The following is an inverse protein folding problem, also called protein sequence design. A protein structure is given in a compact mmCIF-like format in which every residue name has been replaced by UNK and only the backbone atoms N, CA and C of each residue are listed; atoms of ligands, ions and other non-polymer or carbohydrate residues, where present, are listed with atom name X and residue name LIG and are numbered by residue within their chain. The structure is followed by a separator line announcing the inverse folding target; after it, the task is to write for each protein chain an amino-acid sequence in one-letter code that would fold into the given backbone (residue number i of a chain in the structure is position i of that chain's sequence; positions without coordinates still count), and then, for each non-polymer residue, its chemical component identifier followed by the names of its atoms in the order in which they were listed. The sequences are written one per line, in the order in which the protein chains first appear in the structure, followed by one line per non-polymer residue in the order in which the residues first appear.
data_IF_422329845882
#
_entry.id   IF_422329845882
#
_cell.length_a   1.000
_cell.length_b   1.000
_cell.length_c   1.000
_cell.angle_alpha   90.00
_cell.angle_beta   90.00
_cell.angle_gamma   90.00
#
_symmetry.space_group_name_H-M   'P 1'
#
loop_
_entity.id
_entity.type
_entity.pdbx_description
1 polymer ?
#
# COMPACT_ATOMS: atom_id res chain seq x y z
N UNK A 1 -19.95 -17.85 9.99
CA UNK A 1 -19.93 -18.74 8.96
C UNK A 1 -20.64 -17.82 7.59
N UNK A 2 -19.09 -17.73 6.91
CA UNK A 2 -18.89 -16.58 5.67
C UNK A 2 -19.73 -17.02 4.67
N UNK A 3 -20.78 -16.86 4.27
CA UNK A 3 -21.98 -17.26 3.13
C UNK A 3 -20.95 -17.33 1.47
N UNK A 4 -21.11 -18.50 0.68
CA UNK A 4 -20.27 -18.97 -0.35
C UNK A 4 -20.52 -17.60 -1.05
N UNK A 5 -21.49 -16.29 -1.06
CA UNK A 5 -22.02 -15.81 -1.90
C UNK A 5 -21.31 -14.31 -1.46
N UNK A 6 -21.01 -14.15 -0.18
CA UNK A 6 -20.18 -13.09 0.24
C UNK A 6 -18.38 -13.24 0.01
N UNK A 7 -17.85 -14.55 -0.19
CA UNK A 7 -16.81 -14.62 -0.18
C UNK A 7 -16.93 -14.39 -2.20
N UNK A 8 -17.26 -14.64 -2.89
CA UNK A 8 -17.59 -14.44 -4.46
C UNK A 8 -17.70 -12.89 -4.52
N UNK A 9 -18.50 -12.18 -4.12
CA UNK A 9 -18.13 -10.80 -4.13
C UNK A 9 -17.59 -9.97 -3.84
N UNK A 10 -16.58 -10.53 -2.56
CA UNK A 10 -15.27 -10.17 -2.20
C UNK A 10 -14.27 -10.20 -3.73
N UNK A 11 -14.32 -11.33 -4.33
CA UNK A 11 -13.46 -11.95 -4.94
C UNK A 11 -13.91 -11.06 -6.53
N UNK A 12 -14.97 -10.84 -7.09
CA UNK A 12 -15.55 -9.93 -7.77
C UNK A 12 -15.13 -8.55 -7.35
N UNK A 13 -15.21 -7.97 -5.94
CA UNK A 13 -14.39 -6.83 -5.93
C UNK A 13 -13.63 -6.18 -5.88
N UNK A 14 -12.51 -7.50 -5.24
CA UNK A 14 -11.01 -7.27 -6.04
C UNK A 14 -10.76 -7.24 -7.41
N UNK A 15 -11.46 -7.76 -7.89
CA UNK A 15 -11.19 -8.38 -9.40
C UNK A 15 -11.23 -6.84 -10.47
N UNK A 16 -12.02 -5.75 -9.69
CA UNK A 16 -12.23 -4.44 -10.41
C UNK A 16 -11.52 -3.31 -9.61
N UNK A 17 -10.33 -3.93 -8.61
CA UNK A 17 -9.55 -3.17 -8.11
C UNK A 17 -8.76 -2.00 -9.11
N UNK A 18 -9.02 -0.92 -8.81
CA UNK A 18 -7.88 -0.32 -10.01
C UNK A 18 -7.61 1.33 -8.75
N UNK A 19 -6.35 1.84 -9.14
CA UNK A 19 -5.79 2.80 -8.53
C UNK A 19 -5.95 4.07 -9.61
N UNK A 20 -6.07 4.11 -10.66
CA UNK A 20 -6.42 5.06 -11.51
C UNK A 20 -7.16 6.29 -11.31
N UNK A 21 -7.05 6.83 -10.86
CA UNK A 21 -7.95 8.18 -10.47
C UNK A 21 -7.21 9.36 -10.43
N UNK A 22 -7.47 10.87 -11.00
CA UNK A 22 -7.31 11.41 -11.75
C UNK A 22 -6.88 12.43 -10.54
N UNK A 23 -7.19 12.27 -9.66
CA UNK A 23 -6.78 13.11 -8.37
C UNK A 23 -6.62 12.62 -6.99
N UNK A 24 -6.33 10.84 -7.03
CA UNK A 24 -6.11 10.78 -6.28
C UNK A 24 -4.41 10.33 -6.21
N UNK A 25 -4.13 11.08 -4.96
CA UNK A 25 -2.38 11.43 -3.95
C UNK A 25 -2.83 10.77 -2.74
N UNK A 26 -2.14 9.27 -2.85
CA UNK A 26 -1.96 8.30 -1.44
C UNK A 26 -0.39 8.37 -1.22
N UNK A 27 -1.03 8.23 0.19
CA UNK A 27 0.73 7.94 1.12
C UNK A 27 0.89 6.70 1.03
N UNK A 28 2.55 7.26 0.81
CA UNK A 28 3.07 5.82 0.62
C UNK A 28 3.74 4.75 1.26
N UNK A 29 3.45 5.45 2.44
CA UNK A 29 3.82 4.87 3.51
C UNK A 29 2.89 4.00 3.65
N UNK A 30 1.34 4.27 4.16
CA UNK A 30 0.27 3.98 4.51
C UNK A 30 -0.24 3.12 3.61
N UNK A 31 0.22 3.45 2.34
CA UNK A 31 -0.35 2.24 1.14
C UNK A 31 -0.08 1.52 1.20
N UNK A 32 1.79 1.19 1.61
CA UNK A 32 2.80 -0.07 1.82
C UNK A 32 2.47 -1.02 2.75
N UNK A 33 2.15 -0.06 4.01
CA UNK A 33 1.68 -0.98 5.03
C UNK A 33 0.36 -1.64 5.39
N UNK A 34 -0.47 -1.32 4.28
CA UNK A 34 -1.88 -1.27 4.87
C UNK A 34 -2.68 -2.05 3.36
N UNK A 35 -2.06 -1.71 2.14
CA UNK A 35 -2.47 -2.19 0.75
C UNK A 35 -1.84 -3.57 0.90
N UNK A 36 -0.14 -2.92 0.42
CA UNK A 36 1.01 -4.52 0.12
C UNK A 36 0.94 -4.96 1.07
N UNK A 37 0.92 -5.16 2.28
CA UNK A 37 1.02 -5.92 3.10
C UNK A 37 0.12 -6.72 3.60
N UNK A 38 -1.48 -6.13 3.58
CA UNK A 38 -2.55 -6.71 3.87
C UNK A 38 -2.99 -7.58 3.07
N UNK A 39 -2.76 -7.46 1.57
CA UNK A 39 -2.95 -8.50 0.46
C UNK A 39 -1.69 -9.46 0.18
N UNK A 40 -0.54 -9.07 0.35
CA UNK A 40 0.32 -10.23 0.82
C UNK A 40 -0.04 -11.45 1.80
N UNK A 41 -0.50 -10.32 2.96
CA UNK A 41 -1.00 -11.33 4.22
C UNK A 41 -2.33 -12.06 3.52
N UNK A 42 -2.94 -11.57 2.63
CA UNK A 42 -4.43 -12.55 2.30
C UNK A 42 -4.04 -13.74 1.32
N UNK A 43 -2.66 -13.32 0.57
CA UNK A 43 -2.57 -13.96 -0.17
C UNK A 43 -1.78 -15.31 0.69
N UNK A 44 -0.77 -15.26 1.63
CA UNK A 44 -0.50 -15.92 2.46
C UNK A 44 -1.44 -17.19 2.92
N UNK A 45 -2.31 -16.48 3.34
CA UNK A 45 -3.79 -17.26 4.21
C UNK A 45 -4.81 -17.88 2.90
N UNK A 46 -4.79 -17.40 1.84
CA UNK A 46 -5.68 -18.02 0.64
C UNK A 46 -4.71 -18.57 0.09
N UNK A 47 -3.61 -18.49 -0.83
CA UNK A 47 -2.94 -18.82 -1.68
C UNK A 47 -3.44 -18.15 -3.54
N UNK A 48 -4.43 -17.67 -3.32
CA UNK A 48 -5.12 -17.10 -4.48
C UNK A 48 -4.36 -15.77 -4.88
N UNK A 49 -3.04 -16.05 -6.21
CA UNK A 49 -2.13 -15.32 -7.03
C UNK A 49 -2.65 -13.88 -7.25
N UNK A 50 -3.90 -13.80 -7.48
CA UNK A 50 -4.86 -12.44 -7.15
C UNK A 50 -4.50 -11.54 -6.53
N UNK A 51 -4.33 -11.51 -5.07
CA UNK A 51 -3.52 -10.74 -4.17
C UNK A 51 -2.42 -10.30 -4.11
N UNK A 52 -1.30 -11.22 -4.63
CA UNK A 52 -0.13 -11.46 -4.93
C UNK A 52 -0.22 -10.18 -6.33
N UNK A 53 -0.39 -10.61 -7.69
CA UNK A 53 -0.69 -9.36 -8.45
C UNK A 53 -1.24 -7.77 -8.10
N UNK A 54 -1.91 -7.95 -7.21
CA UNK A 54 -2.67 -6.89 -6.92
C UNK A 54 -1.88 -5.70 -5.64
N UNK A 55 -1.01 -6.79 -5.16
CA UNK A 55 0.03 -6.40 -4.40
C UNK A 55 1.34 -5.88 -5.15
N UNK A 56 1.58 -6.23 -6.21
CA UNK A 56 2.71 -6.26 -6.53
C UNK A 56 2.30 -4.73 -8.15
N UNK A 57 1.18 -4.39 -7.87
CA UNK A 57 0.33 -3.29 -9.16
C UNK A 57 0.16 -2.27 -8.09
N UNK A 58 -0.13 -2.46 -6.93
CA UNK A 58 0.07 -1.51 -6.28
C UNK A 58 1.65 -1.19 -5.86
N UNK A 59 2.10 -1.66 -5.53
CA UNK A 59 3.66 -1.71 -5.28
C UNK A 59 4.19 -0.61 -6.37
N UNK A 60 4.05 -1.23 -7.73
CA UNK A 60 4.59 -0.42 -8.77
C UNK A 60 4.22 0.81 -9.14
N UNK A 61 3.07 1.09 -8.60
CA UNK A 61 2.27 2.41 -8.46
C UNK A 61 3.53 3.41 -7.28
N UNK A 62 3.60 2.86 -6.80
CA UNK A 62 4.49 3.80 -5.37
C UNK A 62 5.81 3.96 -5.88
N UNK A 63 6.10 2.91 -6.58
CA UNK A 63 7.71 3.29 -7.47
C UNK A 63 8.17 4.92 -7.47
N UNK A 64 7.36 5.39 -8.45
CA UNK A 64 7.74 6.80 -8.38
C UNK A 64 8.19 7.72 -7.25
N UNK A 65 7.43 7.17 -6.02
CA UNK A 65 8.00 8.26 -4.58
C UNK A 65 8.96 8.30 -4.57
N UNK A 66 9.93 6.89 -4.70
CA UNK A 66 11.72 6.81 -4.43
C UNK A 66 11.96 7.11 -5.55
N UNK A 67 11.83 7.59 -5.96
CA UNK A 67 12.94 7.99 -7.35
C UNK A 67 12.92 9.54 -7.54
N UNK A 68 13.98 9.58 -5.76
CA UNK A 68 14.58 10.55 -5.60
C UNK A 68 16.27 10.58 -5.61
N UNK A 69 16.83 11.84 -6.06
CA UNK A 69 18.45 12.15 -5.73
C UNK A 69 19.00 11.20 -4.20
N UNK A 70 18.49 11.88 -3.59
CA UNK A 70 18.46 11.34 -2.14
C UNK A 70 18.08 9.58 -1.69
N UNK A 71 17.16 8.75 -2.17
CA UNK A 71 16.82 7.99 -2.24
C UNK A 71 15.47 7.86 -1.06
N UNK A 72 15.47 9.07 -0.47
CA UNK A 72 14.25 8.97 0.36
C UNK A 72 13.26 9.63 -0.21
N UNK A 73 12.14 8.53 0.34
CA UNK A 73 10.95 8.44 -0.58
C UNK A 73 10.06 9.19 -0.13
N UNK A 74 9.52 10.24 -1.53
CA UNK A 74 8.56 11.42 -1.11
C UNK A 74 7.15 10.88 0.00
N UNK A 75 6.77 11.97 0.32
CA UNK A 75 5.31 11.25 1.05
C UNK A 75 4.29 10.94 0.31
N UNK A 76 3.99 11.74 -0.08
CA UNK A 76 2.36 11.38 -1.05
C UNK A 76 3.21 11.24 -2.74
N UNK A 77 2.36 10.52 -3.77
CA UNK A 77 2.36 9.94 -4.85
C UNK A 77 0.97 9.78 -5.56
N UNK A 78 0.82 10.68 -6.59
CA UNK A 78 -0.38 10.77 -7.51
C UNK A 78 -0.36 9.14 -8.69
N UNK A 79 -1.37 8.23 -8.57
CA UNK A 79 -1.59 7.23 -8.86
C UNK A 79 -1.81 7.10 -10.26
N UNK A 80 -2.05 7.84 -10.90
CA UNK A 80 -2.10 8.08 -12.29
C UNK A 80 -0.99 8.86 -12.68
N UNK A 81 -0.64 10.01 -12.58
CA UNK A 81 0.61 10.81 -13.17
C UNK A 81 2.23 10.05 -12.66
N UNK A 82 2.19 10.08 -11.47
CA UNK A 82 3.38 9.51 -10.96
C UNK A 82 3.97 10.72 -10.10
N UNK A 83 3.22 11.66 -10.37
CA UNK A 83 3.82 13.02 -9.67
C UNK A 83 4.10 12.55 -8.37
N UNK A 84 4.87 13.00 -7.62
CA UNK A 84 4.95 12.86 -5.95
C UNK A 84 5.55 13.88 -5.43
N UNK A 85 5.04 14.28 -3.96
CA UNK A 85 5.49 15.33 -3.61
C UNK A 85 5.60 15.13 -1.79
N UNK A 86 6.35 16.25 -1.31
CA UNK A 86 6.38 16.09 0.37
C UNK A 86 5.52 17.11 0.89
N UNK A 87 4.81 16.71 2.39
CA UNK A 87 4.24 17.50 2.89
C UNK A 87 4.89 18.94 3.35
N UNK A 88 4.57 19.76 2.64
CA UNK A 88 4.77 21.82 2.81
C UNK A 88 5.10 21.70 4.47
N UNK A 89 4.89 21.06 5.47
CA UNK A 89 5.03 21.13 6.75
C UNK A 89 5.79 20.53 7.36
N UNK A 90 6.73 19.08 6.43
CA UNK A 90 7.23 18.28 7.13
C UNK A 90 8.69 18.44 6.80
N UNK A 91 8.96 20.53 7.45
CA UNK A 91 10.32 20.59 7.93
C UNK A 91 10.20 20.54 9.33
N UNK A 92 10.21 19.77 10.19
CA UNK A 92 10.39 19.42 11.59
C UNK A 92 9.82 17.70 11.42
N UNK A 93 10.38 16.28 11.56
CA UNK A 93 10.66 15.72 12.77
C UNK A 93 9.68 14.32 12.86
N UNK A 94 8.23 14.58 12.79
CA UNK A 94 6.99 13.80 13.14
C UNK A 94 7.35 12.59 11.79
N UNK A 95 8.55 11.91 12.07
CA UNK A 95 8.06 10.61 11.35
C UNK A 95 8.54 10.10 12.26
N UNK A 96 8.71 8.69 12.24
CA UNK A 96 9.91 7.16 13.15
C UNK A 96 9.53 6.86 14.27
N UNK A 97 8.91 7.64 15.37
CA UNK A 97 8.84 6.80 16.77
C UNK A 97 7.63 5.97 17.01
N UNK A 98 5.84 6.31 16.45
CA UNK A 98 4.73 5.84 16.54
C UNK A 98 4.89 4.25 16.07
N UNK A 99 5.94 4.11 14.85
CA UNK A 99 5.92 3.03 14.01
C UNK A 99 6.86 1.58 14.76
N UNK A 100 7.87 1.77 15.28
CA UNK A 100 8.57 1.41 16.19
C UNK A 100 7.83 0.19 16.89
N UNK A 101 7.28 0.33 17.50
CA UNK A 101 6.23 -0.17 18.68
C UNK A 101 5.77 -1.06 18.17
N UNK A 102 5.02 -1.36 17.27
CA UNK A 102 4.19 -2.28 16.52
C UNK A 102 4.47 -3.58 15.72
N UNK A 103 6.01 -3.07 15.75
CA UNK A 103 6.81 -4.34 14.87
C UNK A 103 7.37 -5.20 15.82
N UNK A 104 7.86 -5.43 17.17
CA UNK A 104 8.02 -5.92 17.97
C UNK A 104 7.15 -7.39 18.53
N UNK A 105 6.19 -7.22 17.99
CA UNK A 105 4.94 -8.19 17.94
C UNK A 105 5.09 -9.29 16.51
N UNK A 106 5.64 -8.72 15.82
CA UNK A 106 5.84 -9.38 14.60
C UNK A 106 7.02 -10.29 14.04
N UNK A 107 8.16 -10.27 15.58
CA UNK A 107 9.44 -10.99 15.09
C UNK A 107 9.06 -12.21 15.92
N UNK A 108 8.17 -12.16 16.15
CA UNK A 108 8.11 -13.74 17.29
C UNK A 108 7.39 -14.83 16.97
N UNK A 109 7.37 -14.92 15.30
CA UNK A 109 6.74 -16.23 14.54
C UNK A 109 7.49 -16.63 13.81
#
# INVERSE_FOLDING_TARGET
SISPVSFILKISFWRNYTLDHPNLALSVFETNIRFVGGLLTCFALTGDIMFRDKAEYTAQKLLPAFETETGIPRARVYTMTGESYNYGWASEGDSILSEFGTLSLEFGY
#
